data_IF_578368195408
#
_entry.id   IF_578368195408
#
_cell.length_a   1.000
_cell.length_b   1.000
_cell.length_c   1.000
_cell.angle_alpha   90.00
_cell.angle_beta   90.00
_cell.angle_gamma   90.00
#
_symmetry.space_group_name_H-M   'P 1'
#
loop_
_entity.id
_entity.type
_entity.pdbx_description
1 polymer ?
#
# COMPACT_ATOMS: atom_id res chain seq x y z
N UNK A 1 -33.34 8.47 -1.44
CA UNK A 1 -31.67 8.39 -1.57
C UNK A 1 -31.22 9.55 -2.14
N UNK A 2 -29.87 9.35 -1.30
CA UNK A 2 -29.29 11.01 -1.18
C UNK A 2 -28.13 10.39 -2.48
N UNK A 3 -28.30 11.12 -3.25
CA UNK A 3 -26.69 11.43 -4.46
C UNK A 3 -25.98 12.75 -4.22
N UNK A 4 -25.16 12.64 -2.88
CA UNK A 4 -24.06 13.90 -2.84
C UNK A 4 -23.19 13.02 -3.29
N UNK A 5 -22.35 13.79 -4.35
CA UNK A 5 -21.14 13.20 -4.74
C UNK A 5 -19.53 12.89 -3.93
N UNK A 6 -20.06 12.83 -2.54
CA UNK A 6 -18.85 13.07 -1.27
C UNK A 6 -19.04 11.70 -0.52
N UNK A 7 -19.76 10.66 -1.00
CA UNK A 7 -19.52 9.71 -0.60
C UNK A 7 -18.37 8.51 0.20
N UNK A 8 -17.47 8.87 -0.82
CA UNK A 8 -16.32 8.20 -0.59
C UNK A 8 -14.68 8.76 -0.07
N UNK A 9 -14.12 8.52 0.66
CA UNK A 9 -12.82 8.92 1.36
C UNK A 9 -11.85 9.59 0.03
N UNK A 10 -10.44 10.09 0.77
CA UNK A 10 -9.87 10.86 -0.19
C UNK A 10 -8.92 9.86 -1.01
N UNK A 11 -9.04 8.96 -0.59
CA UNK A 11 -8.42 7.95 -1.27
C UNK A 11 -8.80 7.36 -2.62
N UNK A 12 -9.97 6.57 -2.52
CA UNK A 12 -11.01 6.70 -3.70
C UNK A 12 -11.42 7.68 -4.61
N UNK A 13 -11.34 8.99 -3.94
CA UNK A 13 -11.09 10.46 -4.78
C UNK A 13 -9.90 10.22 -5.72
N UNK A 14 -8.92 10.30 -5.08
CA UNK A 14 -7.64 10.31 -5.81
C UNK A 14 -6.88 9.59 -6.70
N UNK A 15 -7.34 8.38 -6.60
CA UNK A 15 -7.08 7.23 -7.47
C UNK A 15 -8.08 7.55 -8.38
N UNK A 16 -9.62 8.16 -8.39
CA UNK A 16 -10.57 8.32 -9.20
C UNK A 16 -9.87 8.89 -10.32
N UNK A 17 -9.45 10.59 -9.77
CA UNK A 17 -8.60 12.34 -10.12
C UNK A 17 -7.40 11.10 -11.18
N UNK A 18 -6.89 10.57 -10.63
CA UNK A 18 -5.24 9.79 -10.98
C UNK A 18 -5.79 8.90 -12.37
N UNK A 19 -6.75 8.23 -12.27
CA UNK A 19 -6.73 6.92 -13.11
C UNK A 19 -7.65 7.69 -14.58
N UNK A 20 -8.33 8.61 -13.86
CA UNK A 20 -9.07 9.68 -15.73
C UNK A 20 -8.25 10.29 -16.07
N UNK A 21 -7.03 10.87 -15.76
CA UNK A 21 -6.02 11.69 -16.29
C UNK A 21 -5.14 10.56 -16.86
N UNK A 22 -5.02 9.44 -16.65
CA UNK A 22 -4.18 8.50 -17.62
C UNK A 22 -5.12 7.90 -18.36
N UNK A 23 -6.33 7.65 -18.15
CA UNK A 23 -6.95 7.53 -19.50
C UNK A 23 -6.88 8.68 -20.83
N UNK A 24 -7.37 9.71 -20.14
CA UNK A 24 -7.30 10.95 -21.06
C UNK A 24 -5.86 11.20 -22.20
N UNK A 25 -5.19 10.52 -21.54
CA UNK A 25 -3.50 10.84 -22.05
C UNK A 25 -3.33 9.25 -22.62
N UNK A 26 -4.01 8.15 -22.66
CA UNK A 26 -3.41 7.04 -23.14
C UNK A 26 -3.13 6.41 -24.69
N UNK A 27 -3.59 7.16 -25.60
CA UNK A 27 -2.99 6.99 -26.62
C UNK A 27 -1.74 8.10 -26.94
N UNK A 28 -1.28 8.95 -26.09
CA UNK A 28 -0.02 9.86 -26.90
C UNK A 28 1.08 9.50 -25.74
N UNK A 29 0.54 8.34 -24.69
CA UNK A 29 2.07 8.02 -23.52
C UNK A 29 1.74 7.19 -22.40
N UNK A 30 2.70 6.39 -22.74
CA UNK A 30 2.01 4.54 -21.83
C UNK A 30 3.01 4.86 -20.53
N UNK A 31 1.52 4.77 -19.66
CA UNK A 31 1.61 4.74 -18.17
C UNK A 31 1.85 3.80 -17.41
N UNK A 32 2.57 3.27 -16.57
CA UNK A 32 3.23 2.27 -15.50
C UNK A 32 2.39 2.94 -14.04
N UNK A 33 1.58 2.50 -13.18
CA UNK A 33 1.90 2.65 -12.11
C UNK A 33 1.82 1.54 -10.91
N UNK A 34 2.75 1.84 -9.78
CA UNK A 34 2.93 1.32 -8.44
C UNK A 34 2.69 1.43 -7.87
N UNK A 35 1.87 0.48 -6.76
CA UNK A 35 1.64 0.75 -5.82
C UNK A 35 2.04 -0.17 -4.23
N UNK A 36 2.08 0.73 -3.36
CA UNK A 36 2.77 -0.06 -1.97
C UNK A 36 1.83 0.31 -0.74
N UNK A 37 1.62 0.03 0.03
CA UNK A 37 0.42 -0.05 1.06
C UNK A 37 1.27 -0.46 2.09
N UNK A 38 1.59 0.41 3.31
CA UNK A 38 2.68 -0.45 4.38
C UNK A 38 1.85 -0.01 5.86
N UNK A 39 1.74 -0.29 6.95
CA UNK A 39 1.82 0.04 8.13
C UNK A 39 2.85 0.06 9.31
N UNK A 40 3.04 1.68 9.69
CA UNK A 40 4.26 1.34 10.68
C UNK A 40 3.79 1.52 12.30
N UNK A 41 3.91 0.58 13.30
CA UNK A 41 3.21 0.71 14.29
C UNK A 41 4.44 0.32 15.01
N UNK A 42 4.91 0.39 16.41
CA UNK A 42 5.98 0.36 17.25
C UNK A 42 6.94 0.87 16.04
N UNK A 43 7.57 1.28 15.46
CA UNK A 43 8.76 1.94 14.61
C UNK A 43 9.08 0.19 13.62
N UNK A 44 8.11 -0.82 14.03
CA UNK A 44 8.13 -1.75 12.75
C UNK A 44 7.46 -1.53 11.54
N UNK A 45 7.73 -1.64 10.47
CA UNK A 45 7.14 -1.35 9.06
C UNK A 45 6.30 -2.87 8.83
N UNK A 46 5.53 -3.00 8.37
CA UNK A 46 4.78 -4.17 7.97
C UNK A 46 3.97 -3.85 6.26
N UNK A 47 4.55 -4.56 5.32
CA UNK A 47 3.91 -4.25 4.11
C UNK A 47 2.46 -4.96 4.12
N UNK A 48 1.48 -4.51 3.78
CA UNK A 48 0.08 -4.87 4.00
C UNK A 48 -0.54 -5.64 2.41
N UNK A 49 0.56 -5.60 1.69
CA UNK A 49 0.23 -6.20 0.37
C UNK A 49 0.76 -7.33 0.42
N UNK A 50 1.79 -7.74 1.35
CA UNK A 50 2.45 -9.37 1.07
C UNK A 50 2.06 -9.97 2.67
N UNK A 51 0.98 -11.05 2.73
CA UNK A 51 0.48 -11.55 3.54
C UNK A 51 2.03 -12.34 5.07
N UNK A 52 2.77 -12.55 3.92
CA UNK A 52 3.76 -13.10 4.92
C UNK A 52 4.99 -12.26 5.50
N UNK A 53 4.39 -10.85 5.43
CA UNK A 53 5.08 -9.62 5.82
C UNK A 53 4.96 -9.79 7.73
N UNK A 54 3.98 -10.07 7.72
CA UNK A 54 4.29 -10.30 9.57
C UNK A 54 4.66 -11.15 10.16
N UNK A 55 5.13 -12.58 9.71
CA UNK A 55 5.85 -13.49 10.34
C UNK A 55 7.54 -13.71 10.47
N UNK A 56 7.65 -12.17 10.23
CA UNK A 56 9.17 -11.94 10.80
C UNK A 56 8.96 -12.21 11.90
N UNK A 57 8.82 -12.94 13.01
CA UNK A 57 9.34 -13.13 13.81
C UNK A 57 10.40 -13.04 14.11
N UNK A 58 11.19 -12.02 15.28
CA UNK A 58 12.34 -11.74 15.42
C UNK A 58 12.43 -13.57 16.60
N UNK A 59 13.18 -14.06 15.85
CA UNK A 59 13.71 -15.76 16.90
C UNK A 59 14.92 -14.58 17.22
N UNK A 60 14.42 -14.11 18.64
CA UNK A 60 15.51 -14.04 19.94
C UNK A 60 15.51 -15.13 20.31
N UNK A 61 16.66 -16.33 19.27
CA UNK A 61 17.32 -16.70 21.06
C UNK A 61 18.87 -17.36 20.48
N UNK A 62 19.18 -16.86 21.58
CA UNK A 62 20.71 -16.94 21.72
C UNK A 62 21.00 -18.17 22.25
N UNK A 63 21.84 -18.75 21.55
CA UNK A 63 22.50 -19.85 22.31
C UNK A 63 23.61 -20.77 21.47
N UNK A 64 24.87 -20.27 22.10
CA UNK A 64 26.23 -21.17 21.52
C UNK A 64 27.48 -20.34 21.89
N UNK A 65 27.14 -20.20 23.60
CA UNK A 65 28.91 -20.08 23.84
C UNK A 65 29.11 -21.62 23.19
N UNK A 66 30.87 -21.51 22.64
CA UNK A 66 31.34 -22.41 23.09
C UNK A 66 32.60 -22.24 22.98
N UNK A 67 33.47 -22.75 23.35
CA UNK A 67 35.09 -22.64 23.63
C UNK A 67 35.72 -21.57 23.73
#
# INVERSE_FOLDING_TARGET
GCKDGSQTGLIPQAMNALFNKVETLKDQIQFQLHVSFIEILKEEVRDLLDPNSSNKSDTANGQTGKV
#
